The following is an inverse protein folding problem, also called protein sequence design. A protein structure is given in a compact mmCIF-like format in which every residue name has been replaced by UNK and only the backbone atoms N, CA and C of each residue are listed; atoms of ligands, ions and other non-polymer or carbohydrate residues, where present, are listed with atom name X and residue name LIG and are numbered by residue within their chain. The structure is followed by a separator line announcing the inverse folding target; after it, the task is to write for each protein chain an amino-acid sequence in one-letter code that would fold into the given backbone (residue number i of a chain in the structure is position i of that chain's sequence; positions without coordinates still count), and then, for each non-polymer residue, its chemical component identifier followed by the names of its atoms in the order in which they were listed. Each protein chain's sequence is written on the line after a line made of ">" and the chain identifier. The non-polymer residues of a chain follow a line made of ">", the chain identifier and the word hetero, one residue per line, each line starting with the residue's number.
data_IF_504031582630
#
_entry.id   IF_504031582630
#
_cell.length_a   1.000
_cell.length_b   1.000
_cell.length_c   1.000
_cell.angle_alpha   90.00
_cell.angle_beta   90.00
_cell.angle_gamma   90.00
#
_symmetry.space_group_name_H-M   'P 1'
#
loop_
_entity.id
_entity.type
_entity.pdbx_description
1 polymer ?
#
# COMPACT_ATOMS: atom_id res chain seq x y z
N UNK A 1 1.52 18.44 -1.13
CA UNK A 1 0.91 17.65 -0.97
C UNK A 1 -0.43 18.02 -0.94
N UNK A 2 -1.31 17.46 -1.97
CA UNK A 2 -2.55 17.74 -1.75
C UNK A 2 -3.42 17.24 -1.21
N UNK A 3 -4.46 17.95 -0.54
CA UNK A 3 -5.40 17.65 0.14
C UNK A 3 -6.20 16.05 -0.13
N UNK A 4 -6.01 15.65 -1.53
CA UNK A 4 -7.00 14.68 -1.91
C UNK A 4 -5.46 13.74 -1.85
N UNK A 5 -4.32 14.08 -2.18
CA UNK A 5 -3.16 12.92 -2.35
C UNK A 5 -3.09 12.26 -0.56
N UNK A 6 -3.02 13.36 0.02
CA UNK A 6 -2.99 13.11 1.83
C UNK A 6 -3.82 11.78 2.32
N UNK A 7 -5.30 11.94 1.79
CA UNK A 7 -6.25 11.27 2.32
C UNK A 7 -6.37 10.13 0.98
N UNK A 8 -5.88 10.04 -0.14
CA UNK A 8 -5.36 8.87 -0.76
C UNK A 8 -4.19 8.06 -0.33
N UNK A 9 -3.23 8.79 0.39
CA UNK A 9 -2.05 8.26 1.20
C UNK A 9 -2.88 7.32 2.06
N UNK A 10 -3.58 7.89 3.27
CA UNK A 10 -4.41 7.06 4.25
C UNK A 10 -5.10 6.28 4.02
N UNK A 11 -5.64 6.40 2.96
CA UNK A 11 -6.43 5.14 2.47
C UNK A 11 -5.73 3.99 2.32
N UNK A 12 -5.03 4.71 1.43
CA UNK A 12 -3.45 3.34 0.94
C UNK A 12 -3.08 2.80 1.68
N UNK A 13 -2.28 3.72 2.86
CA UNK A 13 -1.71 3.18 4.06
C UNK A 13 -2.46 2.30 4.76
N UNK A 14 -4.13 2.08 5.47
CA UNK A 14 -5.14 1.19 5.60
C UNK A 14 -4.87 0.44 5.34
N UNK A 15 -5.19 0.57 3.89
CA UNK A 15 -5.30 -1.06 2.81
C UNK A 15 -4.37 -1.80 2.71
N UNK A 16 -2.76 -1.11 3.26
CA UNK A 16 -1.91 -1.93 3.07
C UNK A 16 -1.68 -2.44 4.27
N UNK A 17 -2.14 -2.43 5.47
CA UNK A 17 -1.94 -2.61 6.82
C UNK A 17 -2.75 -3.60 7.07
N UNK A 18 -4.10 -3.87 6.44
CA UNK A 18 -5.43 -4.28 6.31
C UNK A 18 -4.84 -5.55 5.24
N UNK A 19 -4.22 -5.38 4.50
CA UNK A 19 -3.76 -6.52 3.41
C UNK A 19 -2.67 -7.17 4.29
N UNK A 20 -1.24 -7.05 4.99
CA UNK A 20 -0.48 -7.55 5.83
C UNK A 20 -1.09 -8.48 6.99
N UNK A 21 -1.68 -8.00 7.53
CA UNK A 21 -2.50 -9.05 8.22
C UNK A 21 -3.41 -9.76 8.19
N UNK A 22 -3.56 -10.11 7.14
CA UNK A 22 -3.98 -11.68 6.47
C UNK A 22 -3.51 -12.68 7.18
N UNK A 23 -3.06 -12.69 8.08
CA UNK A 23 -2.23 -14.15 8.45
C UNK A 23 -2.42 -13.86 10.23
N UNK A 24 -2.92 -13.09 10.79
CA UNK A 24 -3.05 -12.58 12.45
C UNK A 24 -4.43 -12.34 12.68
N UNK A 25 -5.16 -12.24 12.36
CA UNK A 25 -7.06 -11.93 12.56
C UNK A 25 -7.70 -12.91 13.68
N UNK A 26 -6.81 -13.34 14.17
CA UNK A 26 -7.38 -14.82 15.04
C UNK A 26 -6.78 -14.11 16.91
N UNK A 27 -6.10 -13.21 16.68
CA UNK A 27 -5.11 -12.48 17.86
C UNK A 27 -5.79 -11.76 18.68
N UNK A 28 -6.71 -12.28 19.69
CA UNK A 28 -7.12 -10.93 20.80
C UNK A 28 -6.25 -10.31 21.76
N UNK A 29 -6.56 -8.91 21.91
CA UNK A 29 -5.48 -8.51 22.54
C UNK A 29 -6.56 -7.98 23.64
N UNK A 30 -5.90 -7.78 24.98
CA UNK A 30 -6.54 -7.56 26.10
C UNK A 30 -6.37 -6.07 26.23
N UNK A 31 -7.23 -4.96 26.29
CA UNK A 31 -6.71 -3.68 26.30
C UNK A 31 -7.48 -3.47 28.12
N UNK A 32 -5.99 -2.79 28.52
CA UNK A 32 -6.83 -3.33 30.34
C UNK A 32 -6.42 -1.49 30.60
N UNK A 33 -7.58 -1.30 31.89
CA UNK A 33 -7.48 0.03 32.36
C UNK A 33 -8.42 0.66 31.16
N UNK A 34 -9.57 0.24 31.10
CA UNK A 34 -10.82 0.52 30.03
C UNK A 34 -11.35 0.71 31.25
N UNK A 35 -11.99 2.12 31.87
CA UNK A 35 -13.21 2.60 32.76
C UNK A 35 -14.06 2.99 31.64
N UNK A 36 -15.42 1.93 32.16
CA UNK A 36 -16.77 2.67 31.75
C UNK A 36 -17.54 3.67 32.85
N UNK A 37 -17.34 5.09 31.81
CA UNK A 37 -17.84 6.17 32.65
C UNK A 37 -19.46 5.91 32.54
N UNK A 38 -20.42 4.93 32.36
CA UNK A 38 -21.41 5.05 32.94
C UNK A 38 -21.43 4.36 34.51
N UNK A 39 -20.38 3.01 34.14
CA UNK A 39 -20.86 2.44 35.46
C UNK A 39 -19.65 2.66 36.23
N UNK A 40 -18.88 3.49 36.48
CA UNK A 40 -17.79 3.97 36.98
C UNK A 40 -17.02 2.75 37.62
N UNK A 41 -16.80 1.46 36.60
CA UNK A 41 -15.91 0.09 36.86
C UNK A 41 -14.92 0.09 35.89
N UNK A 42 -13.63 -0.95 36.13
CA UNK A 42 -12.59 -1.01 35.19
C UNK A 42 -13.06 -2.10 34.17
N UNK A 43 -13.23 -1.77 33.18
CA UNK A 43 -12.85 -3.46 32.26
C UNK A 43 -12.00 -3.81 31.79
N UNK A 44 -11.79 -5.02 31.50
CA UNK A 44 -10.47 -5.52 30.68
C UNK A 44 -11.65 -5.76 28.93
N UNK A 45 -11.24 -5.15 28.20
CA UNK A 45 -12.19 -5.40 27.07
C UNK A 45 -11.09 -6.06 25.97
N UNK A 46 -11.50 -7.11 25.30
CA UNK A 46 -10.75 -7.98 24.52
C UNK A 46 -11.69 -7.56 23.08
N UNK A 47 -10.38 -6.81 22.23
CA UNK A 47 -10.58 -6.22 20.95
C UNK A 47 -9.49 -6.84 20.20
N UNK A 48 -9.92 -7.32 18.48
CA UNK A 48 -9.24 -7.95 17.76
C UNK A 48 -7.73 -7.19 17.41
N UNK A 49 -6.44 -7.59 17.53
CA UNK A 49 -5.43 -6.97 17.26
C UNK A 49 -5.15 -5.86 16.46
N UNK A 50 -6.12 -6.50 14.78
CA UNK A 50 -6.26 -5.53 13.99
C UNK A 50 -7.14 -4.69 14.61
N UNK A 51 -7.86 -4.79 15.02
CA UNK A 51 -9.26 -3.43 15.13
C UNK A 51 -8.20 -2.31 15.90
N UNK A 52 -7.22 -2.63 17.07
CA UNK A 52 -6.71 -1.85 17.73
C UNK A 52 -5.35 -1.27 16.83
N UNK A 53 -4.80 -2.03 16.29
CA UNK A 53 -3.49 -1.35 15.03
C UNK A 53 -4.49 -0.44 14.22
N UNK A 54 -5.56 -0.77 13.82
CA UNK A 54 -6.01 0.36 12.64
C UNK A 54 -6.44 1.44 13.52
N UNK A 55 -7.53 1.39 14.88
CA UNK A 55 -7.48 2.59 15.44
C UNK A 55 -6.16 3.65 15.99
N UNK A 56 -4.99 2.75 16.26
CA UNK A 56 -4.09 3.50 16.73
C UNK A 56 -3.36 4.20 14.99
N UNK A 57 -3.35 3.85 14.13
CA UNK A 57 -3.06 4.07 12.92
C UNK A 57 -3.87 5.51 12.38
N UNK A 58 -5.60 5.23 12.68
CA UNK A 58 -6.36 6.52 12.12
C UNK A 58 -6.22 7.47 13.12
N UNK A 59 -5.60 7.21 14.57
CA UNK A 59 -5.33 8.63 15.69
C UNK A 59 -4.27 9.10 15.08
N UNK A 60 -3.46 8.50 14.78
CA UNK A 60 -2.22 9.26 14.24
C UNK A 60 -2.27 9.85 12.67
N UNK A 61 -3.26 9.38 12.00
CA UNK A 61 -3.61 9.81 10.99
C UNK A 61 -4.34 11.39 10.85
N UNK A 62 -5.20 11.35 11.79
CA UNK A 62 -6.05 12.08 12.20
C UNK A 62 -5.85 13.49 12.82
N UNK A 63 -4.24 12.94 13.78
CA UNK A 63 -3.67 13.96 13.94
C UNK A 63 -2.70 14.95 13.38
N UNK A 64 -2.25 14.06 12.38
CA UNK A 64 -1.27 14.38 11.47
C UNK A 64 -2.16 15.39 10.37
N UNK A 65 -3.47 15.06 10.09
CA UNK A 65 -4.60 16.02 9.92
C UNK A 65 -4.35 17.71 10.25
N UNK A 66 -4.88 17.14 11.30
CA UNK A 66 -5.66 18.44 12.82
C UNK A 66 -4.34 19.46 12.71
N UNK A 67 -3.02 18.87 12.59
CA UNK A 67 -1.75 19.68 12.78
C UNK A 67 -1.81 20.91 11.75
N UNK A 68 -2.61 20.40 10.43
CA UNK A 68 -2.58 21.33 9.61
C UNK A 68 -3.65 21.92 9.10
N UNK A 69 -4.87 21.30 9.63
CA UNK A 69 -5.98 22.19 9.12
C UNK A 69 -5.78 23.15 10.31
N UNK A 70 -5.39 23.03 11.55
CA UNK A 70 -5.67 23.43 12.96
C UNK A 70 -4.31 24.20 13.44
N UNK A 71 -3.36 23.95 12.83
CA UNK A 71 -2.08 24.69 12.53
C UNK A 71 -1.86 25.90 14.16
N UNK A 72 -2.82 26.62 13.52
CA UNK A 72 -2.89 28.38 14.08
C UNK A 72 -4.07 27.78 15.61
N UNK A 73 -4.70 27.34 15.74
CA UNK A 73 -5.76 26.81 16.65
C UNK A 73 -4.85 26.57 18.09
N UNK A 74 -4.60 27.34 18.70
CA UNK A 74 -4.16 27.33 20.21
C UNK A 74 -4.75 26.24 21.52
N UNK A 75 -6.04 26.45 21.04
CA UNK A 75 -6.79 25.15 22.22
C UNK A 75 -5.96 23.83 21.23
N UNK A 76 -6.21 23.37 20.11
CA UNK A 76 -5.77 22.29 19.53
C UNK A 76 -4.40 21.60 19.75
N UNK A 77 -3.44 22.92 19.58
CA UNK A 77 -2.08 22.85 20.24
C UNK A 77 -2.04 22.42 21.41
N UNK A 78 -2.24 22.96 22.52
CA UNK A 78 -1.55 23.09 23.51
C UNK A 78 -2.68 22.08 24.78
N UNK A 79 -3.63 21.59 23.84
CA UNK A 79 -4.68 20.04 24.51
C UNK A 79 -4.76 19.18 23.75
N UNK A 80 -5.89 19.30 22.69
CA UNK A 80 -6.31 17.89 22.00
C UNK A 80 -5.27 17.34 21.26
N UNK A 81 -4.16 17.80 21.01
CA UNK A 81 -2.79 16.80 19.93
C UNK A 81 -2.34 16.47 20.80
N UNK A 82 -1.50 16.75 22.23
CA UNK A 82 -1.45 15.86 23.22
C UNK A 82 -2.44 14.85 23.49
N UNK A 83 -3.80 15.29 24.09
CA UNK A 83 -4.41 13.79 24.25
C UNK A 83 -4.73 13.10 23.16
N UNK A 84 -4.57 13.20 21.75
CA UNK A 84 -4.59 12.40 20.93
C UNK A 84 -3.32 11.50 20.73
N UNK A 85 -1.84 12.29 20.88
CA UNK A 85 -1.14 11.36 20.71
C UNK A 85 -0.87 10.19 21.70
N UNK A 86 -1.28 10.81 23.21
CA UNK A 86 -1.16 10.25 24.20
C UNK A 86 -1.97 9.20 24.54
N UNK A 87 -3.35 9.18 23.90
CA UNK A 87 -4.23 8.15 23.66
C UNK A 87 -3.82 7.11 22.74
N UNK A 88 -2.94 7.52 21.38
CA UNK A 88 -2.38 6.35 20.31
C UNK A 88 -1.27 5.60 20.83
N UNK A 89 -0.16 6.65 21.77
CA UNK A 89 0.86 5.92 22.21
C UNK A 89 0.67 4.94 23.14
N UNK A 90 -0.52 5.01 24.42
CA UNK A 90 -0.82 4.34 24.84
C UNK A 90 -1.70 3.07 24.74
N UNK A 91 -2.25 3.04 23.51
CA UNK A 91 -3.09 1.86 22.87
C UNK A 91 -1.64 0.83 22.03
N UNK A 92 -0.46 1.59 21.41
CA UNK A 92 0.38 1.12 20.59
C UNK A 92 1.47 0.16 21.25
N UNK A 93 1.93 0.94 22.82
CA UNK A 93 2.77 0.35 23.76
C UNK A 93 1.84 -1.04 24.15
N UNK A 94 0.42 -0.97 24.62
CA UNK A 94 -0.27 -2.22 25.34
C UNK A 94 -0.28 -3.27 24.43
N UNK A 95 -0.19 -2.82 23.05
CA UNK A 95 0.31 -4.04 21.74
C UNK A 95 1.61 -4.23 21.63
N UNK A 96 2.55 -3.75 21.72
CA UNK A 96 3.86 -3.51 21.12
C UNK A 96 3.76 -2.83 19.88
N UNK A 97 3.22 -2.33 18.82
CA UNK A 97 2.75 -2.07 17.83
C UNK A 97 3.67 -0.67 17.41
N UNK A 98 4.79 -0.69 16.80
CA UNK A 98 5.52 0.12 16.35
C UNK A 98 4.70 0.92 14.94
N UNK A 99 4.10 2.50 14.90
CA UNK A 99 3.72 3.03 14.08
C UNK A 99 4.31 3.74 12.85
N UNK A 100 5.65 3.97 13.49
CA UNK A 100 6.90 4.80 12.45
C UNK A 100 7.49 3.71 11.48
N UNK A 101 7.48 2.63 12.37
CA UNK A 101 8.59 1.43 11.72
C UNK A 101 7.77 1.36 10.15
N UNK A 102 6.13 1.37 10.57
CA UNK A 102 5.15 0.52 9.46
C UNK A 102 4.53 1.60 8.08
N UNK A 103 4.53 3.18 9.10
CA UNK A 103 4.56 3.95 7.91
C UNK A 103 5.67 4.19 7.22
N UNK A 104 7.05 4.35 7.76
CA UNK A 104 7.80 4.20 7.00
C UNK A 104 8.56 2.96 5.50
N UNK A 105 7.75 1.77 5.99
CA UNK A 105 7.66 1.04 5.35
C UNK A 105 6.33 1.50 4.02
N UNK A 106 5.14 1.46 4.48
CA UNK A 106 4.34 1.98 3.34
C UNK A 106 4.81 2.90 2.29
N UNK A 107 5.60 4.34 2.83
CA UNK A 107 6.05 5.27 2.24
C UNK A 107 6.87 4.88 1.26
N UNK A 108 7.89 3.64 1.49
CA UNK A 108 8.70 3.10 0.47
C UNK A 108 7.99 2.11 -0.78
N UNK A 109 7.60 1.37 -0.27
CA UNK A 109 6.71 0.97 -1.00
C UNK A 109 5.78 1.30 -2.06
N UNK A 110 5.45 2.70 -1.68
CA UNK A 110 4.61 3.84 -2.80
C UNK A 110 5.89 4.20 -3.29
N UNK A 111 7.47 4.72 -3.12
CA UNK A 111 8.30 5.34 -3.91
C UNK A 111 8.45 4.21 -4.68
N UNK A 112 8.15 3.13 -4.12
CA UNK A 112 8.83 1.68 -5.04
C UNK A 112 7.68 1.25 -6.38
N UNK A 113 6.22 2.04 -5.70
CA UNK A 113 5.48 2.03 -6.95
C UNK A 113 5.18 2.53 -8.32
N UNK A 114 5.60 3.97 -7.70
CA UNK A 114 5.56 5.34 -8.59
C UNK A 114 6.69 4.96 -9.34
N UNK A 115 7.99 4.75 -8.60
CA UNK A 115 9.11 4.58 -9.64
C UNK A 115 9.00 3.25 -10.77
N UNK A 116 7.57 2.40 -10.79
CA UNK A 116 7.59 1.50 -11.63
C UNK A 116 6.55 1.55 -12.35
N UNK A 117 6.05 2.23 -12.06
CA UNK A 117 4.80 2.83 -13.12
C UNK A 117 5.30 4.06 -14.41
N UNK A 118 6.72 4.65 -13.86
CA UNK A 118 7.55 5.29 -14.63
C UNK A 118 7.93 5.18 -15.68
N UNK A 119 8.28 3.13 -15.27
CA UNK A 119 8.82 2.63 -15.95
C UNK A 119 8.51 2.39 -17.61
N UNK A 120 6.97 2.63 -17.16
CA UNK A 120 6.06 1.98 -18.83
C UNK A 120 6.12 2.85 -19.71
N UNK A 121 6.38 4.12 -19.44
CA UNK A 121 6.80 5.07 -20.24
C UNK A 121 7.18 5.36 -20.91
N UNK A 122 8.98 5.14 -20.05
CA UNK A 122 9.76 4.85 -20.97
C UNK A 122 10.19 3.53 -21.95
N UNK A 123 9.48 2.39 -21.19
CA UNK A 123 8.92 0.89 -22.46
C UNK A 123 9.22 1.70 -23.63
N UNK A 124 7.61 1.93 -23.28
CA UNK A 124 7.32 2.33 -24.72
C UNK A 124 7.19 3.41 -25.69
N UNK A 125 8.12 4.40 -25.53
CA UNK A 125 9.27 5.41 -25.67
C UNK A 125 10.07 4.60 -26.56
N UNK A 126 11.02 3.72 -25.87
CA UNK A 126 12.07 3.05 -26.83
C UNK A 126 11.32 1.91 -27.82
N UNK A 127 10.11 1.25 -27.15
CA UNK A 127 9.29 0.61 -28.37
C UNK A 127 9.01 1.17 -29.51
N UNK A 128 8.77 2.89 -29.50
CA UNK A 128 8.38 3.48 -30.35
C UNK A 128 9.36 3.76 -30.93
N UNK A 129 10.46 4.25 -30.93
CA UNK A 129 11.62 4.34 -31.26
C UNK A 129 12.46 3.26 -31.94
N UNK A 130 12.86 2.20 -31.72
CA UNK A 130 12.66 0.94 -32.19
C UNK A 130 11.71 0.20 -33.57
N UNK A 131 10.72 0.35 -33.46
CA UNK A 131 9.61 -0.10 -34.34
C UNK A 131 9.68 1.41 -35.61
N UNK A 132 9.88 2.57 -35.04
CA UNK A 132 10.51 3.64 -36.28
C UNK A 132 11.75 3.60 -37.24
N UNK A 133 12.46 2.77 -37.12
CA UNK A 133 13.90 2.73 -37.33
C UNK A 133 14.47 1.59 -38.36
N UNK A 134 13.12 0.96 -38.74
CA UNK A 134 13.06 -0.32 -39.51
C UNK A 134 12.82 -0.12 -41.21
N UNK A 135 12.65 0.94 -41.57
CA UNK A 135 12.24 1.33 -43.20
C UNK A 135 13.16 1.96 -43.82
N UNK A 136 14.38 1.39 -43.97
CA UNK A 136 14.96 1.98 -45.58
C UNK A 136 16.74 1.53 -45.37
N UNK A 137 16.68 0.16 -46.13
CA UNK A 137 17.97 -0.03 -46.82
C UNK A 137 17.45 -1.26 -48.19
N UNK A 138 17.71 -1.12 -49.30
CA UNK A 138 17.04 -1.54 -50.49
C UNK A 138 18.47 -2.68 -50.42
N UNK A 139 17.48 -4.17 -51.11
CA UNK A 139 18.75 -5.09 -52.52
C UNK A 139 17.52 -5.62 -52.74
N UNK A 140 16.64 -5.46 -54.07
CA UNK A 140 17.22 -5.90 -55.27
C UNK A 140 17.39 -7.50 -55.59
N UNK A 141 16.62 -8.70 -55.97
CA UNK A 141 16.96 -9.20 -57.45
C UNK A 141 16.79 -10.57 -57.41
N UNK A 142 15.68 -11.45 -58.08
CA UNK A 142 15.89 -12.69 -58.45
C UNK A 142 15.66 -14.12 -58.12
N UNK A 143 14.95 -14.83 -58.37
CA UNK A 143 14.81 -16.02 -59.12
C UNK A 143 15.29 -17.07 -58.22
N UNK A 144 14.76 -18.05 -57.83
CA UNK A 144 13.86 -19.59 -58.86
C UNK A 144 14.11 -20.65 -57.86
N UNK A 145 12.50 -21.43 -58.07
CA UNK A 145 13.22 -22.41 -58.10
C UNK A 145 12.09 -23.38 -57.02
N UNK A 146 11.28 -24.24 -57.65
CA UNK A 146 10.13 -25.21 -57.67
C UNK A 146 10.63 -26.27 -56.74
N UNK A 147 10.11 -27.09 -55.98
CA UNK A 147 9.65 -28.53 -56.20
C UNK A 147 9.30 -29.12 -55.21
N UNK A 148 7.97 -29.72 -55.19
CA UNK A 148 7.74 -30.65 -54.19
C UNK A 148 8.31 -32.12 -53.99
N UNK A 149 7.72 -32.57 -53.00
CA UNK A 149 7.39 -33.59 -52.44
C UNK A 149 6.18 -34.25 -51.51
N UNK A 150 5.44 -35.05 -52.18
CA UNK A 150 4.22 -35.76 -51.33
C UNK A 150 4.75 -36.67 -50.97
N UNK A 151 4.41 -37.22 -49.52
CA UNK A 151 3.66 -38.60 -49.14
C UNK A 151 4.64 -39.61 -48.30
N UNK A 152 3.14 -39.80 -47.31
CA UNK A 152 2.73 -40.92 -46.92
C UNK A 152 3.44 -42.11 -45.81
N UNK A 153 2.96 -42.65 -44.89
CA UNK A 153 2.96 -43.67 -44.18
C UNK A 153 3.55 -44.18 -42.71
N UNK A 154 3.13 -44.46 -41.58
CA UNK A 154 2.01 -45.58 -41.35
C UNK A 154 1.83 -45.57 -39.93
N UNK A 155 0.52 -45.90 -39.83
CA UNK A 155 0.21 -46.73 -38.43
C UNK A 155 1.16 -47.60 -38.05
N UNK A 156 1.61 -47.96 -36.68
CA UNK A 156 1.66 -48.99 -35.93
C UNK A 156 1.71 -48.68 -34.24
N UNK A 157 1.07 -49.53 -33.45
CA UNK A 157 0.57 -50.31 -33.09
C UNK A 157 2.05 -50.64 -31.95
N UNK A 158 1.94 -50.43 -30.67
CA UNK A 158 2.31 -50.86 -29.44
C UNK A 158 1.54 -50.53 -27.90
#
# INVERSE_FOLDING_TARGET
>A
MDKKERLWFLFQFLHEVEKEMSREEEKQVMIEKAINLRLMCDYVVSCSYYDVVLIICMLHDYINMLDEIKADDVFYQAYYRGVFTKMADRLAEQIEYDYEKQLEKCKKKMEAKERKDDVGEDAMALAVKYSGRGKEAKKEGGETGAKSNINRNKESAG
#
